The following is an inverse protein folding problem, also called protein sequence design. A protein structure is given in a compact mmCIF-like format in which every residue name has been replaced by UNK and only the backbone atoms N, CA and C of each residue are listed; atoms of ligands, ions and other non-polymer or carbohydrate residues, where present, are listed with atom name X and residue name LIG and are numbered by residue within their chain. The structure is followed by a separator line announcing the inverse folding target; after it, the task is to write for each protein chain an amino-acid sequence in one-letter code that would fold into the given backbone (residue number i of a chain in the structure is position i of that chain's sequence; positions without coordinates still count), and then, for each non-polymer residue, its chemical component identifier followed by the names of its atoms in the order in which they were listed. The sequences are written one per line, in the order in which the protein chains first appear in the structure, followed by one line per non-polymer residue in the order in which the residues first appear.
data_IF_681340022224
#
_entry.id   IF_681340022224
#
_cell.length_a   1.000
_cell.length_b   1.000
_cell.length_c   1.000
_cell.angle_alpha   90.00
_cell.angle_beta   90.00
_cell.angle_gamma   90.00
#
_symmetry.space_group_name_H-M   'P 1'
#
loop_
_entity.id
_entity.type
_entity.pdbx_description
1 polymer ?
2 non-polymer ?
3 non-polymer ?
4 water ?
#
# COMPACT_ATOMS: atom_id res chain seq x y z
N UNK A 1 8.36 -18.27 -0.94
CA UNK A 1 7.81 -17.24 0.00
C UNK A 1 8.95 -16.38 0.51
N UNK A 2 9.06 -15.13 0.06
CA UNK A 2 8.02 -14.36 -0.59
C UNK A 2 6.67 -14.44 0.12
N UNK A 3 6.66 -14.12 1.40
CA UNK A 3 5.42 -13.88 2.12
C UNK A 3 5.31 -12.39 2.37
N UNK A 4 4.10 -11.85 2.23
CA UNK A 4 3.90 -10.41 2.30
C UNK A 4 2.41 -10.15 2.48
N UNK A 5 2.09 -8.91 2.87
CA UNK A 5 0.71 -8.48 3.05
C UNK A 5 0.50 -7.12 2.40
N UNK A 6 -0.75 -6.78 2.13
CA UNK A 6 -1.06 -5.47 1.59
C UNK A 6 -1.64 -4.55 2.66
N UNK A 7 -1.13 -3.32 2.66
CA UNK A 7 -1.70 -2.23 3.45
C UNK A 7 -2.41 -1.35 2.44
N UNK A 8 -3.73 -1.43 2.41
CA UNK A 8 -4.48 -0.53 1.56
C UNK A 8 -4.53 0.83 2.22
N UNK A 9 -4.31 1.86 1.42
CA UNK A 9 -4.26 3.21 1.96
C UNK A 9 -5.28 4.09 1.22
N UNK A 10 -6.30 3.47 0.64
CA UNK A 10 -7.32 4.20 -0.10
C UNK A 10 -7.99 5.26 0.79
N UNK A 11 -8.04 5.00 2.10
CA UNK A 11 -8.67 5.93 3.05
C UNK A 11 -7.67 6.80 3.78
N UNK A 12 -6.45 6.86 3.25
CA UNK A 12 -5.44 7.74 3.80
C UNK A 12 -4.82 8.45 2.60
N UNK A 13 -3.90 7.76 1.94
CA UNK A 13 -3.35 8.26 0.67
C UNK A 13 -4.24 8.69 -0.54
N UNK A 14 -5.18 7.91 -1.09
CA UNK A 14 -6.53 7.77 -0.69
C UNK A 14 -7.20 9.15 -0.75
N UNK A 15 -7.28 9.74 0.41
CA UNK A 15 -8.00 10.95 0.60
C UNK A 15 -7.27 12.13 0.01
N UNK A 16 -5.98 11.95 -0.27
CA UNK A 16 -5.15 13.03 -0.81
C UNK A 16 -5.31 13.13 -2.31
N UNK A 17 -6.02 12.18 -2.89
CA UNK A 17 -6.33 12.26 -4.31
C UNK A 17 -7.13 13.55 -4.59
N UNK A 18 -6.83 14.21 -5.69
CA UNK A 18 -7.45 15.48 -6.03
C UNK A 18 -8.99 15.48 -5.87
N UNK A 19 -9.63 14.45 -6.39
CA UNK A 19 -11.10 14.41 -6.45
C UNK A 19 -11.76 13.58 -5.36
N UNK A 20 -10.99 13.12 -4.38
CA UNK A 20 -11.56 12.35 -3.29
C UNK A 20 -12.31 13.24 -2.30
N UNK A 21 -13.53 12.83 -1.98
CA UNK A 21 -14.31 13.53 -0.97
C UNK A 21 -15.18 12.46 -0.34
N UNK A 22 -14.57 11.61 0.48
CA UNK A 22 -15.24 10.43 1.00
C UNK A 22 -16.13 10.78 2.19
N UNK A 23 -17.42 10.44 2.11
CA UNK A 23 -18.28 10.54 3.30
C UNK A 23 -17.89 9.38 4.21
N UNK A 24 -18.30 9.46 5.47
CA UNK A 24 -18.09 8.38 6.41
C UNK A 24 -18.61 7.08 5.82
N UNK A 25 -19.78 7.13 5.21
CA UNK A 25 -20.38 5.93 4.64
C UNK A 25 -19.61 5.41 3.43
N UNK A 26 -19.03 6.32 2.66
CA UNK A 26 -18.15 5.88 1.55
C UNK A 26 -16.99 5.05 2.12
N UNK A 27 -16.39 5.54 3.18
CA UNK A 27 -15.21 4.87 3.76
C UNK A 27 -15.58 3.52 4.33
N UNK A 28 -16.73 3.46 5.00
CA UNK A 28 -17.18 2.20 5.59
C UNK A 28 -17.47 1.22 4.49
N UNK A 29 -18.07 1.68 3.41
CA UNK A 29 -18.31 0.81 2.28
C UNK A 29 -16.98 0.26 1.71
N UNK A 30 -16.02 1.16 1.52
CA UNK A 30 -14.71 0.78 0.97
C UNK A 30 -14.06 -0.24 1.90
N UNK A 31 -14.01 0.09 3.18
CA UNK A 31 -13.33 -0.78 4.15
C UNK A 31 -13.93 -2.17 4.25
N UNK A 32 -15.26 -2.25 4.19
CA UNK A 32 -15.93 -3.57 4.22
C UNK A 32 -15.69 -4.38 2.97
N UNK A 33 -15.67 -3.72 1.81
CA UNK A 33 -15.34 -4.43 0.58
C UNK A 33 -13.87 -4.94 0.59
N UNK A 34 -12.96 -4.10 1.08
CA UNK A 34 -11.54 -4.52 1.19
C UNK A 34 -11.39 -5.70 2.15
N UNK A 35 -12.15 -5.67 3.23
CA UNK A 35 -12.06 -6.74 4.23
C UNK A 35 -12.58 -8.03 3.66
N UNK A 36 -13.67 -7.92 2.93
CA UNK A 36 -14.21 -9.06 2.22
C UNK A 36 -13.25 -9.59 1.16
N UNK A 37 -12.57 -8.69 0.47
CA UNK A 37 -11.56 -9.08 -0.52
C UNK A 37 -10.44 -9.85 0.16
N UNK A 38 -10.17 -9.54 1.43
CA UNK A 38 -9.11 -10.23 2.19
C UNK A 38 -7.89 -9.37 2.50
N UNK A 39 -7.99 -8.06 2.24
CA UNK A 39 -6.89 -7.13 2.51
C UNK A 39 -6.49 -7.18 3.99
N UNK A 40 -5.19 -7.16 4.29
CA UNK A 40 -4.74 -7.40 5.65
C UNK A 40 -4.75 -6.16 6.55
N UNK A 41 -4.52 -4.99 5.95
CA UNK A 41 -4.50 -3.73 6.70
C UNK A 41 -5.22 -2.64 5.94
N UNK A 42 -5.88 -1.76 6.67
CA UNK A 42 -6.54 -0.62 6.07
C UNK A 42 -6.04 0.60 6.82
N UNK A 43 -5.37 1.49 6.12
CA UNK A 43 -4.75 2.65 6.74
C UNK A 43 -5.63 3.86 6.51
N UNK A 44 -5.77 4.69 7.53
CA UNK A 44 -6.68 5.83 7.47
C UNK A 44 -5.98 7.12 7.87
N UNK A 45 -6.49 8.20 7.29
CA UNK A 45 -6.00 9.54 7.53
C UNK A 45 -5.86 9.86 8.98
N UNK A 46 -4.85 10.66 9.31
CA UNK A 46 -4.58 11.03 10.68
C UNK A 46 -5.84 11.64 11.32
N UNK A 47 -6.10 11.29 12.56
CA UNK A 47 -7.28 11.81 13.26
C UNK A 47 -7.08 13.27 13.60
N UNK A 48 -5.84 13.74 13.54
CA UNK A 48 -5.57 15.13 13.86
C UNK A 48 -6.03 16.07 12.76
N UNK A 49 -6.31 15.53 11.57
CA UNK A 49 -6.60 16.40 10.41
C UNK A 49 -7.85 17.26 10.60
N UNK A 50 -8.90 16.65 11.14
CA UNK A 50 -10.17 17.36 11.32
C UNK A 50 -11.05 16.49 12.17
N UNK A 51 -12.16 17.05 12.65
CA UNK A 51 -12.77 16.22 13.66
C UNK A 51 -13.68 15.08 13.22
N UNK A 52 -14.42 15.16 12.13
CA UNK A 52 -14.29 14.34 10.94
C UNK A 52 -13.25 13.25 10.66
N UNK A 53 -11.97 13.57 10.55
CA UNK A 53 -11.04 12.48 10.27
C UNK A 53 -10.95 11.60 11.51
N UNK A 54 -10.96 12.23 12.68
CA UNK A 54 -10.96 11.51 13.94
C UNK A 54 -12.15 10.55 14.06
N UNK A 55 -13.35 11.08 13.87
CA UNK A 55 -14.58 10.27 13.88
C UNK A 55 -14.49 9.09 12.94
N UNK A 56 -14.10 9.36 11.69
CA UNK A 56 -13.96 8.29 10.71
C UNK A 56 -12.99 7.23 11.20
N UNK A 57 -11.86 7.64 11.78
CA UNK A 57 -10.89 6.68 12.31
C UNK A 57 -11.53 5.86 13.42
N UNK A 58 -12.26 6.53 14.29
CA UNK A 58 -12.95 5.86 15.40
C UNK A 58 -13.91 4.81 14.87
N UNK A 59 -14.76 5.17 13.93
CA UNK A 59 -15.69 4.22 13.33
C UNK A 59 -14.99 3.06 12.62
N UNK A 60 -14.06 3.40 11.74
CA UNK A 60 -13.36 2.38 10.97
C UNK A 60 -12.70 1.34 11.86
N UNK A 61 -12.05 1.78 12.94
CA UNK A 61 -11.32 0.89 13.83
C UNK A 61 -12.22 0.01 14.69
N UNK A 62 -13.51 0.34 14.72
CA UNK A 62 -14.45 -0.37 15.58
C UNK A 62 -15.46 -1.13 14.75
N UNK A 63 -15.23 -1.22 13.45
CA UNK A 63 -16.16 -1.88 12.55
C UNK A 63 -16.20 -3.38 12.75
N UNK A 64 -15.27 -3.91 13.56
CA UNK A 64 -15.11 -5.35 13.69
C UNK A 64 -14.62 -6.06 12.42
N UNK A 65 -13.84 -5.38 11.59
CA UNK A 65 -13.25 -6.04 10.41
C UNK A 65 -12.19 -7.08 10.81
N UNK A 66 -11.95 -8.04 9.94
CA UNK A 66 -10.81 -8.96 10.11
C UNK A 66 -9.47 -8.20 9.85
N UNK A 67 -9.45 -7.33 8.85
CA UNK A 67 -8.30 -6.44 8.61
C UNK A 67 -7.97 -5.55 9.81
N UNK A 68 -6.68 -5.30 10.04
CA UNK A 68 -6.29 -4.35 11.07
C UNK A 68 -6.41 -2.95 10.53
N UNK A 69 -6.96 -2.04 11.34
CA UNK A 69 -7.11 -0.68 10.92
C UNK A 69 -6.03 0.14 11.60
N UNK A 70 -5.38 0.97 10.82
CA UNK A 70 -4.16 1.61 11.23
C UNK A 70 -4.24 3.06 10.80
N UNK A 71 -3.73 3.96 11.61
CA UNK A 71 -3.73 5.35 11.19
C UNK A 71 -2.29 5.88 10.98
N UNK A 72 -2.20 6.90 10.14
CA UNK A 72 -0.93 7.45 9.70
C UNK A 72 -0.79 8.83 10.32
N UNK A 73 0.28 9.05 11.08
CA UNK A 73 0.51 10.34 11.73
C UNK A 73 1.96 10.82 11.59
N UNK A 74 2.15 12.13 11.71
CA UNK A 74 3.48 12.68 11.94
C UNK A 74 4.01 12.04 13.21
N UNK A 75 5.34 11.92 13.30
CA UNK A 75 5.95 11.29 14.46
C UNK A 75 6.04 12.31 15.60
N UNK A 76 4.91 12.58 16.23
CA UNK A 76 4.83 13.59 17.29
C UNK A 76 4.03 13.09 18.47
N UNK A 77 4.40 13.51 19.68
CA UNK A 77 3.71 13.10 20.89
C UNK A 77 2.22 13.48 20.87
N UNK A 78 1.93 14.68 20.38
CA UNK A 78 0.56 15.17 20.43
C UNK A 78 -0.33 14.35 19.53
N UNK A 79 0.14 14.08 18.31
CA UNK A 79 -0.63 13.30 17.39
C UNK A 79 -0.79 11.87 17.87
N UNK A 80 0.24 11.35 18.54
CA UNK A 80 0.19 9.97 19.00
C UNK A 80 -0.92 9.80 20.06
N UNK A 81 -1.05 10.80 20.92
CA UNK A 81 -2.12 10.77 21.93
C UNK A 81 -3.49 10.67 21.26
N UNK A 82 -3.80 11.59 20.36
CA UNK A 82 -5.03 11.49 19.58
C UNK A 82 -5.18 10.12 18.90
N UNK A 83 -4.10 9.62 18.31
CA UNK A 83 -4.18 8.35 17.60
C UNK A 83 -4.55 7.18 18.50
N UNK A 84 -3.89 7.04 19.63
CA UNK A 84 -4.19 5.90 20.47
C UNK A 84 -5.64 5.96 20.97
N UNK A 85 -6.13 7.16 21.24
CA UNK A 85 -7.47 7.34 21.78
C UNK A 85 -8.55 6.89 20.78
N UNK A 86 -8.18 6.74 19.51
CA UNK A 86 -9.15 6.36 18.50
C UNK A 86 -9.45 4.88 18.47
N UNK A 87 -8.66 4.09 19.18
CA UNK A 87 -8.82 2.64 19.15
C UNK A 87 -8.26 1.89 17.93
N UNK A 88 -7.49 2.56 17.07
CA UNK A 88 -6.89 1.83 15.92
C UNK A 88 -6.03 0.66 16.41
N UNK A 89 -5.86 -0.36 15.58
CA UNK A 89 -5.01 -1.49 15.93
C UNK A 89 -3.54 -1.24 15.61
N UNK A 90 -3.26 -0.19 14.83
CA UNK A 90 -1.88 0.16 14.46
C UNK A 90 -1.69 1.65 14.28
N UNK A 91 -0.47 2.12 14.51
CA UNK A 91 -0.12 3.49 14.20
C UNK A 91 1.14 3.49 13.31
N UNK A 92 1.01 4.11 12.14
CA UNK A 92 2.09 4.26 11.13
C UNK A 92 2.70 5.64 11.29
N UNK A 93 3.88 5.69 11.90
CA UNK A 93 4.59 6.95 12.09
C UNK A 93 5.38 7.36 10.86
N UNK A 94 5.30 8.64 10.51
CA UNK A 94 6.16 9.22 9.49
C UNK A 94 7.02 10.32 10.09
N UNK A 95 8.34 10.12 10.13
CA UNK A 95 9.25 11.19 10.54
C UNK A 95 9.52 12.06 9.32
N UNK A 96 9.00 13.29 9.37
CA UNK A 96 9.00 14.16 8.20
C UNK A 96 10.37 14.73 7.86
N UNK A 97 10.56 15.03 6.58
CA UNK A 97 11.82 15.59 6.11
C UNK A 97 11.92 17.07 6.44
N UNK A 106 20.58 19.70 8.05
CA UNK A 106 20.31 18.46 8.74
C UNK A 106 20.58 18.56 10.23
N UNK A 107 19.68 17.97 11.03
CA UNK A 107 19.82 17.94 12.48
C UNK A 107 20.36 16.58 12.93
N UNK A 108 21.12 16.56 14.04
CA UNK A 108 21.87 15.37 14.44
C UNK A 108 21.07 14.07 14.64
N UNK A 109 21.77 12.95 14.53
CA UNK A 109 21.11 11.65 14.46
C UNK A 109 20.67 11.13 15.82
N UNK A 110 21.49 11.31 16.86
CA UNK A 110 21.04 10.83 18.16
C UNK A 110 19.75 11.52 18.59
N UNK A 111 19.57 12.77 18.14
CA UNK A 111 18.40 13.56 18.48
C UNK A 111 17.16 13.06 17.73
N UNK A 112 17.31 12.82 16.43
CA UNK A 112 16.24 12.20 15.66
C UNK A 112 15.86 10.88 16.31
N UNK A 113 16.87 10.09 16.70
CA UNK A 113 16.60 8.80 17.32
C UNK A 113 15.88 9.00 18.65
N UNK A 114 16.35 10.00 19.40
CA UNK A 114 15.72 10.43 20.64
C UNK A 114 14.21 10.74 20.49
N UNK A 115 13.90 11.67 19.60
CA UNK A 115 12.53 12.12 19.37
C UNK A 115 11.62 10.99 18.91
N UNK A 116 12.14 10.14 18.02
CA UNK A 116 11.39 8.97 17.58
C UNK A 116 11.07 8.02 18.73
N UNK A 117 12.10 7.64 19.49
CA UNK A 117 11.94 6.71 20.60
C UNK A 117 10.94 7.21 21.64
N UNK A 118 10.84 8.53 21.77
CA UNK A 118 9.94 9.14 22.75
C UNK A 118 8.49 8.88 22.37
N UNK A 119 8.16 9.14 21.11
CA UNK A 119 6.81 8.89 20.60
C UNK A 119 6.47 7.43 20.70
N UNK A 120 7.36 6.57 20.20
CA UNK A 120 7.16 5.13 20.26
C UNK A 120 6.97 4.64 21.69
N UNK A 121 7.76 5.17 22.60
CA UNK A 121 7.67 4.79 24.02
C UNK A 121 6.31 5.20 24.62
N UNK A 122 5.86 6.41 24.31
CA UNK A 122 4.55 6.84 24.75
C UNK A 122 3.48 5.82 24.33
N UNK A 123 3.52 5.40 23.07
CA UNK A 123 2.51 4.50 22.52
C UNK A 123 2.54 3.12 23.19
N UNK A 124 3.73 2.61 23.49
CA UNK A 124 3.85 1.30 24.11
C UNK A 124 3.24 1.37 25.49
N UNK A 125 3.45 2.51 26.15
CA UNK A 125 2.98 2.73 27.51
C UNK A 125 1.46 2.83 27.52
N UNK A 126 0.92 3.69 26.66
CA UNK A 126 -0.50 4.01 26.66
C UNK A 126 -1.34 2.96 25.96
N UNK A 127 -0.74 2.20 25.05
CA UNK A 127 -1.48 1.21 24.27
C UNK A 127 -0.63 0.00 23.85
N UNK A 128 -0.20 -0.81 24.84
CA UNK A 128 0.78 -1.85 24.55
C UNK A 128 0.43 -2.79 23.40
N UNK A 129 -0.84 -2.88 23.02
CA UNK A 129 -1.20 -3.83 21.98
C UNK A 129 -1.26 -3.21 20.58
N UNK A 130 -1.03 -1.92 20.49
CA UNK A 130 -1.11 -1.28 19.20
C UNK A 130 0.21 -1.52 18.45
N UNK A 131 0.12 -1.90 17.18
CA UNK A 131 1.31 -2.14 16.33
C UNK A 131 1.88 -0.83 15.85
N UNK A 132 3.20 -0.68 15.94
CA UNK A 132 3.81 0.58 15.59
C UNK A 132 4.77 0.39 14.41
N UNK A 133 4.63 1.23 13.39
CA UNK A 133 5.58 1.25 12.26
C UNK A 133 6.27 2.61 12.23
N UNK A 134 7.55 2.62 11.87
CA UNK A 134 8.27 3.88 11.75
C UNK A 134 8.83 4.01 10.33
N UNK A 135 8.54 5.14 9.66
CA UNK A 135 9.17 5.48 8.39
C UNK A 135 9.79 6.88 8.44
N UNK A 136 10.90 7.07 7.72
CA UNK A 136 11.40 8.41 7.44
C UNK A 136 10.93 8.82 6.04
N UNK A 137 10.44 10.04 5.91
CA UNK A 137 9.95 10.52 4.64
C UNK A 137 11.07 10.54 3.59
N UNK A 138 10.72 10.23 2.35
CA UNK A 138 11.65 10.42 1.24
C UNK A 138 12.90 9.59 1.52
N UNK A 139 12.66 8.31 1.83
CA UNK A 139 13.68 7.40 2.35
C UNK A 139 14.84 7.18 1.39
N UNK A 140 14.53 7.12 0.10
CA UNK A 140 15.52 6.71 -0.91
C UNK A 140 16.44 7.88 -1.29
N UNK A 141 16.03 9.11 -0.97
CA UNK A 141 16.85 10.28 -1.23
C UNK A 141 17.56 10.85 0.00
N UNK A 142 17.30 10.25 1.16
CA UNK A 142 18.00 10.59 2.39
C UNK A 142 19.43 10.02 2.34
N UNK A 143 20.39 10.72 2.92
CA UNK A 143 21.73 10.15 2.85
C UNK A 143 21.75 8.85 3.65
N UNK A 144 22.37 7.84 3.07
CA UNK A 144 22.10 6.48 3.47
C UNK A 144 22.69 6.08 4.81
N UNK A 145 23.90 6.53 5.15
CA UNK A 145 24.48 6.17 6.43
C UNK A 145 23.58 6.62 7.58
N UNK A 146 23.10 7.86 7.49
CA UNK A 146 22.31 8.41 8.59
C UNK A 146 20.93 7.75 8.61
N UNK A 147 20.41 7.43 7.43
CA UNK A 147 19.12 6.77 7.38
C UNK A 147 19.17 5.42 8.08
N UNK A 148 20.15 4.60 7.71
CA UNK A 148 20.34 3.29 8.33
C UNK A 148 20.65 3.41 9.81
N UNK A 149 21.34 4.46 10.21
CA UNK A 149 21.65 4.63 11.63
C UNK A 149 20.33 4.81 12.40
N UNK A 150 19.44 5.63 11.87
CA UNK A 150 18.14 5.88 12.50
C UNK A 150 17.31 4.58 12.54
N UNK A 151 17.20 3.90 11.41
CA UNK A 151 16.39 2.67 11.36
C UNK A 151 16.94 1.58 12.24
N UNK A 152 18.26 1.47 12.31
CA UNK A 152 18.87 0.46 13.13
C UNK A 152 18.57 0.67 14.62
N UNK A 153 18.57 1.93 15.02
CA UNK A 153 18.40 2.27 16.45
C UNK A 153 16.92 2.21 16.86
N UNK A 154 16.02 2.47 15.91
CA UNK A 154 14.59 2.51 16.22
C UNK A 154 13.94 1.12 16.09
N UNK A 155 14.49 0.29 15.20
CA UNK A 155 13.87 -1.00 14.88
C UNK A 155 13.58 -1.94 16.08
N UNK A 156 14.46 -1.96 17.09
CA UNK A 156 14.19 -2.86 18.22
C UNK A 156 12.90 -2.47 18.97
N UNK A 157 12.43 -1.24 18.77
CA UNK A 157 11.29 -0.70 19.51
C UNK A 157 9.99 -0.72 18.73
N UNK A 158 10.05 -1.12 17.46
CA UNK A 158 8.87 -1.07 16.61
C UNK A 158 8.60 -2.44 16.00
N UNK A 159 7.38 -2.61 15.52
CA UNK A 159 7.00 -3.82 14.82
C UNK A 159 7.39 -3.81 13.35
N UNK A 160 7.53 -2.63 12.78
CA UNK A 160 7.75 -2.54 11.35
C UNK A 160 8.47 -1.24 11.03
N UNK A 161 9.36 -1.25 10.03
CA UNK A 161 9.89 0.00 9.50
C UNK A 161 9.42 0.14 8.08
N UNK A 162 9.26 1.38 7.63
CA UNK A 162 8.82 1.58 6.26
C UNK A 162 9.79 2.44 5.46
N UNK A 163 9.75 2.26 4.15
CA UNK A 163 10.49 3.10 3.22
C UNK A 163 9.46 3.76 2.32
N UNK A 164 9.65 5.04 2.03
CA UNK A 164 8.68 5.78 1.21
C UNK A 164 9.35 6.47 0.05
N UNK A 165 9.02 6.08 -1.18
CA UNK A 165 9.45 6.82 -2.37
C UNK A 165 8.43 7.95 -2.62
N UNK A 166 8.56 8.99 -1.80
CA UNK A 166 7.59 10.07 -1.63
C UNK A 166 7.33 10.85 -2.93
N UNK A 167 8.37 11.07 -3.71
CA UNK A 167 8.22 11.85 -4.93
C UNK A 167 8.19 11.01 -6.19
N UNK A 168 8.19 9.68 -6.03
CA UNK A 168 8.00 8.80 -7.17
C UNK A 168 9.18 8.76 -8.13
N UNK A 169 10.41 8.82 -7.61
CA UNK A 169 11.60 8.79 -8.48
C UNK A 169 12.55 7.61 -8.25
N UNK A 170 12.34 6.83 -7.20
CA UNK A 170 13.22 5.68 -7.00
C UNK A 170 13.19 4.75 -8.20
N UNK A 171 14.29 4.08 -8.39
CA UNK A 171 14.52 3.20 -9.50
C UNK A 171 14.42 1.78 -8.89
N UNK A 172 14.04 0.77 -9.68
CA UNK A 172 13.86 -0.57 -9.13
C UNK A 172 15.12 -1.16 -8.46
N UNK A 173 16.31 -0.91 -9.01
CA UNK A 173 17.49 -1.56 -8.42
C UNK A 173 17.90 -0.80 -7.19
N UNK A 174 17.63 0.49 -7.17
CA UNK A 174 17.82 1.28 -5.96
C UNK A 174 16.92 0.82 -4.81
N UNK A 175 15.64 0.57 -5.13
CA UNK A 175 14.72 0.07 -4.11
C UNK A 175 15.19 -1.29 -3.61
N UNK A 176 15.51 -2.19 -4.54
CA UNK A 176 16.02 -3.52 -4.12
C UNK A 176 17.22 -3.38 -3.18
N UNK A 177 18.18 -2.59 -3.58
CA UNK A 177 19.41 -2.41 -2.79
C UNK A 177 19.14 -1.82 -1.40
N UNK A 178 18.32 -0.77 -1.31
CA UNK A 178 18.12 -0.17 0.00
C UNK A 178 17.26 -1.03 0.94
N UNK A 179 16.27 -1.72 0.41
CA UNK A 179 15.51 -2.70 1.23
C UNK A 179 16.43 -3.80 1.77
N UNK A 180 17.33 -4.34 0.93
CA UNK A 180 18.30 -5.33 1.41
C UNK A 180 19.15 -4.78 2.55
N UNK A 181 19.64 -3.55 2.40
CA UNK A 181 20.47 -2.93 3.47
C UNK A 181 19.66 -2.74 4.76
N UNK A 182 18.42 -2.27 4.61
CA UNK A 182 17.55 -2.11 5.78
C UNK A 182 17.33 -3.46 6.44
N UNK A 183 17.01 -4.49 5.65
CA UNK A 183 16.85 -5.82 6.24
C UNK A 183 18.12 -6.25 7.01
N UNK A 184 19.29 -5.95 6.46
CA UNK A 184 20.55 -6.30 7.13
C UNK A 184 20.65 -5.70 8.52
N UNK A 185 20.27 -4.44 8.61
CA UNK A 185 20.45 -3.64 9.81
C UNK A 185 19.34 -3.85 10.85
N UNK A 186 18.12 -4.17 10.41
CA UNK A 186 17.04 -4.31 11.39
C UNK A 186 16.83 -5.75 11.83
N UNK A 187 17.42 -6.69 11.10
CA UNK A 187 17.34 -8.10 11.48
C UNK A 187 16.10 -8.77 10.90
N UNK A 188 15.91 -10.07 11.17
CA UNK A 188 14.78 -10.76 10.54
C UNK A 188 13.41 -10.55 11.23
N UNK A 189 13.38 -10.03 12.46
CA UNK A 189 12.15 -9.95 13.26
C UNK A 189 11.34 -8.66 13.12
N UNK A 190 11.88 -7.68 12.41
CA UNK A 190 11.17 -6.44 12.22
C UNK A 190 10.64 -6.45 10.80
N UNK A 191 9.37 -6.16 10.63
CA UNK A 191 8.76 -6.16 9.30
C UNK A 191 9.22 -4.95 8.51
N UNK A 192 9.07 -5.01 7.18
CA UNK A 192 9.50 -3.93 6.32
C UNK A 192 8.42 -3.55 5.29
N UNK A 193 8.04 -2.29 5.31
CA UNK A 193 6.93 -1.81 4.49
C UNK A 193 7.46 -0.94 3.35
N UNK A 194 6.88 -1.07 2.15
CA UNK A 194 7.21 -0.20 1.03
C UNK A 194 6.01 0.63 0.58
N UNK A 195 6.24 1.93 0.42
CA UNK A 195 5.25 2.89 -0.09
C UNK A 195 5.86 3.57 -1.28
N UNK A 196 5.28 3.42 -2.45
CA UNK A 196 5.89 4.09 -3.60
C UNK A 196 4.97 4.84 -4.53
N UNK A 197 5.33 6.08 -4.83
CA UNK A 197 4.58 6.89 -5.79
C UNK A 197 4.90 6.55 -7.25
N UNK A 198 3.97 6.85 -8.16
CA UNK A 198 4.07 6.37 -9.54
C UNK A 198 4.50 7.42 -10.59
N UNK A 199 5.09 8.52 -10.15
CA UNK A 199 5.47 9.61 -11.06
C UNK A 199 6.35 9.18 -12.22
N UNK A 200 7.19 8.16 -12.00
CA UNK A 200 8.05 7.71 -13.08
C UNK A 200 7.68 6.31 -13.53
N UNK A 201 6.45 5.89 -13.24
CA UNK A 201 5.97 4.64 -13.79
C UNK A 201 6.56 3.40 -13.17
N UNK A 202 7.13 3.54 -11.97
CA UNK A 202 7.85 2.41 -11.32
C UNK A 202 7.21 1.94 -10.01
N UNK A 203 6.01 2.40 -9.67
CA UNK A 203 5.42 2.01 -8.38
C UNK A 203 5.21 0.49 -8.24
N UNK A 204 4.73 -0.16 -9.28
CA UNK A 204 4.50 -1.60 -9.20
C UNK A 204 5.82 -2.38 -9.23
N UNK A 205 6.69 -2.01 -10.15
CA UNK A 205 8.01 -2.63 -10.26
C UNK A 205 8.80 -2.50 -8.97
N UNK A 206 8.77 -1.32 -8.36
CA UNK A 206 9.46 -1.07 -7.09
C UNK A 206 8.88 -1.87 -5.92
N UNK A 207 7.55 -1.99 -5.85
CA UNK A 207 6.95 -2.81 -4.81
C UNK A 207 7.38 -4.26 -4.98
N UNK A 208 7.42 -4.74 -6.21
CA UNK A 208 7.90 -6.08 -6.46
C UNK A 208 9.36 -6.28 -6.05
N UNK A 209 10.23 -5.36 -6.46
CA UNK A 209 11.65 -5.43 -6.04
C UNK A 209 11.80 -5.36 -4.53
N UNK A 210 10.99 -4.52 -3.89
CA UNK A 210 11.01 -4.42 -2.43
C UNK A 210 10.76 -5.79 -1.80
N UNK A 211 9.71 -6.46 -2.25
CA UNK A 211 9.42 -7.82 -1.78
C UNK A 211 10.56 -8.81 -2.06
N UNK A 212 11.10 -8.79 -3.27
CA UNK A 212 12.23 -9.68 -3.55
C UNK A 212 13.44 -9.42 -2.62
N UNK A 213 13.57 -8.18 -2.15
CA UNK A 213 14.66 -7.81 -1.25
C UNK A 213 14.36 -8.10 0.23
N UNK A 214 13.14 -8.56 0.52
CA UNK A 214 12.78 -8.91 1.91
C UNK A 214 11.63 -8.09 2.51
N UNK A 215 11.05 -7.17 1.76
CA UNK A 215 9.92 -6.41 2.30
C UNK A 215 8.74 -7.34 2.54
N UNK A 216 7.97 -7.05 3.58
CA UNK A 216 6.90 -7.93 4.00
C UNK A 216 5.49 -7.27 3.80
N UNK A 217 5.47 -5.96 3.54
CA UNK A 217 4.21 -5.20 3.43
C UNK A 217 4.34 -4.22 2.30
N UNK A 218 3.30 -4.13 1.48
CA UNK A 218 3.27 -3.17 0.36
C UNK A 218 2.01 -2.28 0.46
N UNK A 219 2.18 -0.95 0.40
CA UNK A 219 1.04 -0.02 0.37
C UNK A 219 0.45 -0.01 -1.04
N UNK A 220 -0.88 -0.14 -1.13
CA UNK A 220 -1.59 0.05 -2.39
C UNK A 220 -2.81 0.96 -2.17
N UNK A 221 -3.36 1.51 -3.25
CA UNK A 221 -4.71 2.07 -3.18
C UNK A 221 -5.48 1.50 -4.37
N UNK A 222 -6.80 1.47 -4.26
CA UNK A 222 -7.59 1.03 -5.40
C UNK A 222 -7.39 2.04 -6.53
N UNK A 223 -7.17 1.54 -7.75
CA UNK A 223 -6.84 2.38 -8.91
C UNK A 223 -5.59 3.25 -8.74
N UNK A 224 -4.84 3.04 -7.67
CA UNK A 224 -3.61 3.79 -7.44
C UNK A 224 -3.85 5.25 -7.06
N UNK A 225 -5.10 5.60 -6.72
CA UNK A 225 -5.37 7.00 -6.38
C UNK A 225 -4.54 7.51 -5.21
N UNK A 226 -4.15 8.79 -5.26
CA UNK A 226 -3.32 9.37 -4.21
C UNK A 226 -2.85 10.76 -4.59
N UNK A 227 -1.93 11.34 -3.81
CA UNK A 227 -1.26 12.56 -4.24
C UNK A 227 -0.78 12.41 -5.67
N UNK A 228 -0.89 13.47 -6.47
CA UNK A 228 -0.43 13.48 -7.86
C UNK A 228 -0.96 12.30 -8.65
N UNK A 229 -0.08 11.53 -9.31
CA UNK A 229 -0.62 10.39 -10.06
C UNK A 229 -0.74 9.12 -9.22
N UNK A 230 -0.54 9.24 -7.92
CA UNK A 230 -0.87 8.18 -6.99
C UNK A 230 0.25 7.19 -6.73
N UNK A 231 -0.13 6.07 -6.12
CA UNK A 231 0.84 5.08 -5.64
C UNK A 231 0.56 3.76 -6.29
N UNK A 232 1.28 2.73 -5.88
CA UNK A 232 1.07 1.40 -6.40
C UNK A 232 -0.43 1.03 -6.38
N UNK A 233 -1.02 0.71 -7.52
CA UNK A 233 -2.44 0.38 -7.52
C UNK A 233 -2.66 -1.10 -7.17
N UNK A 234 -3.75 -1.36 -6.47
CA UNK A 234 -4.06 -2.70 -6.05
C UNK A 234 -4.08 -3.66 -7.20
N UNK A 235 -4.82 -3.34 -8.25
CA UNK A 235 -5.01 -4.29 -9.33
C UNK A 235 -3.71 -4.55 -10.09
N UNK A 236 -2.97 -3.49 -10.37
CA UNK A 236 -1.69 -3.68 -11.10
C UNK A 236 -0.71 -4.51 -10.24
N UNK A 237 -0.68 -4.24 -8.94
CA UNK A 237 0.19 -5.00 -8.03
C UNK A 237 -0.20 -6.48 -8.01
N UNK A 238 -1.50 -6.76 -7.98
CA UNK A 238 -1.95 -8.15 -7.94
C UNK A 238 -1.69 -8.86 -9.23
N UNK A 239 -1.81 -8.17 -10.36
CA UNK A 239 -1.44 -8.77 -11.63
C UNK A 239 0.05 -9.15 -11.61
N UNK A 240 0.88 -8.21 -11.17
CA UNK A 240 2.32 -8.46 -11.11
C UNK A 240 2.60 -9.68 -10.20
N UNK A 241 2.01 -9.71 -9.00
CA UNK A 241 2.33 -10.83 -8.05
C UNK A 241 1.69 -12.16 -8.45
N UNK A 242 0.50 -12.09 -9.07
CA UNK A 242 -0.18 -13.31 -9.54
C UNK A 242 0.63 -14.12 -10.53
N UNK A 243 1.33 -13.45 -11.45
CA UNK A 243 2.12 -14.14 -12.46
C UNK A 243 3.30 -14.88 -11.84
N UNK A 244 3.72 -14.43 -10.67
CA UNK A 244 4.88 -15.02 -9.97
C UNK A 244 4.50 -16.04 -8.87
N UNK A 245 3.39 -15.77 -8.18
CA UNK A 245 2.93 -16.64 -7.09
C UNK A 245 1.42 -16.90 -7.22
N UNK A 246 0.99 -17.57 -8.29
CA UNK A 246 -0.46 -17.59 -8.51
C UNK A 246 -1.23 -18.31 -7.40
N UNK A 247 -0.67 -19.39 -6.85
CA UNK A 247 -1.35 -20.17 -5.80
C UNK A 247 -1.54 -19.31 -4.56
N UNK A 248 -0.47 -18.63 -4.17
CA UNK A 248 -0.46 -17.80 -2.98
C UNK A 248 -1.44 -16.63 -3.09
N UNK A 249 -1.43 -15.97 -4.25
CA UNK A 249 -2.27 -14.81 -4.46
C UNK A 249 -3.75 -15.20 -4.56
N UNK A 250 -4.07 -16.26 -5.28
CA UNK A 250 -5.49 -16.60 -5.36
C UNK A 250 -6.06 -17.10 -4.05
N UNK A 251 -5.24 -17.75 -3.24
CA UNK A 251 -5.71 -18.17 -1.91
C UNK A 251 -5.85 -17.00 -0.93
N UNK A 252 -5.01 -15.98 -1.07
CA UNK A 252 -5.02 -14.82 -0.15
C UNK A 252 -6.24 -13.92 -0.34
N UNK A 253 -6.65 -13.70 -1.59
CA UNK A 253 -7.63 -12.66 -1.88
C UNK A 253 -8.77 -13.17 -2.76
N UNK A 254 -9.92 -12.51 -2.68
CA UNK A 254 -11.04 -12.87 -3.57
C UNK A 254 -10.83 -12.11 -4.88
N UNK A 255 -10.02 -12.68 -5.77
CA UNK A 255 -9.53 -11.94 -6.94
C UNK A 255 -10.66 -11.48 -7.88
N UNK A 256 -11.74 -12.28 -7.94
CA UNK A 256 -12.87 -11.96 -8.82
C UNK A 256 -13.61 -10.70 -8.39
N UNK A 257 -13.34 -10.19 -7.19
CA UNK A 257 -13.90 -8.91 -6.72
C UNK A 257 -13.19 -7.67 -7.28
N UNK A 258 -12.09 -7.84 -8.00
CA UNK A 258 -11.34 -6.65 -8.41
C UNK A 258 -12.14 -5.65 -9.25
N UNK A 259 -12.89 -6.13 -10.26
CA UNK A 259 -13.67 -5.16 -11.04
C UNK A 259 -14.61 -4.31 -10.19
N UNK A 260 -15.23 -4.92 -9.17
CA UNK A 260 -16.18 -4.17 -8.35
C UNK A 260 -15.48 -3.18 -7.44
N UNK A 261 -14.27 -3.52 -6.99
CA UNK A 261 -13.50 -2.57 -6.22
C UNK A 261 -13.11 -1.38 -7.07
N UNK A 262 -12.61 -1.63 -8.28
CA UNK A 262 -12.18 -0.53 -9.13
C UNK A 262 -13.41 0.34 -9.49
N UNK A 263 -14.53 -0.30 -9.80
CA UNK A 263 -15.74 0.49 -10.16
C UNK A 263 -16.20 1.37 -9.01
N UNK A 264 -16.27 0.80 -7.83
CA UNK A 264 -16.73 1.52 -6.65
C UNK A 264 -15.95 2.81 -6.45
N UNK A 265 -14.62 2.70 -6.49
CA UNK A 265 -13.77 3.85 -6.26
C UNK A 265 -13.86 4.85 -7.41
N UNK A 266 -13.81 4.37 -8.64
CA UNK A 266 -13.93 5.27 -9.78
C UNK A 266 -15.23 6.09 -9.67
N UNK A 267 -16.33 5.41 -9.34
CA UNK A 267 -17.62 6.10 -9.21
C UNK A 267 -17.53 7.13 -8.09
N UNK A 268 -16.98 6.75 -6.93
CA UNK A 268 -16.90 7.71 -5.84
C UNK A 268 -16.07 8.96 -6.11
N UNK A 269 -14.93 8.82 -6.80
CA UNK A 269 -14.05 9.98 -6.99
C UNK A 269 -14.26 10.64 -8.32
N UNK A 270 -15.16 10.10 -9.13
CA UNK A 270 -15.59 10.78 -10.37
C UNK A 270 -14.61 10.64 -11.53
N UNK A 271 -13.99 9.48 -11.66
CA UNK A 271 -13.13 9.24 -12.81
C UNK A 271 -13.62 8.04 -13.58
N UNK A 272 -13.16 7.90 -14.82
CA UNK A 272 -13.36 6.68 -15.56
C UNK A 272 -12.18 5.75 -15.28
N UNK A 273 -12.42 4.45 -15.23
CA UNK A 273 -11.31 3.51 -15.20
C UNK A 273 -10.52 3.67 -16.49
N UNK A 274 -9.20 3.88 -16.39
CA UNK A 274 -8.48 4.12 -17.62
C UNK A 274 -8.39 2.91 -18.54
N UNK A 275 -8.11 3.08 -19.83
CA UNK A 275 -8.86 2.43 -20.86
C UNK A 275 -7.81 1.26 -20.86
N UNK A 276 -6.60 1.55 -20.39
CA UNK A 276 -5.51 0.55 -20.32
C UNK A 276 -5.23 0.05 -18.90
N UNK A 277 -6.18 0.25 -18.00
CA UNK A 277 -5.97 -0.11 -16.60
C UNK A 277 -5.74 -1.59 -16.47
N UNK A 278 -4.78 -1.99 -15.62
CA UNK A 278 -4.52 -3.40 -15.36
C UNK A 278 -5.81 -4.17 -15.06
N UNK A 279 -5.99 -5.27 -15.78
CA UNK A 279 -7.06 -6.23 -15.56
C UNK A 279 -8.45 -5.70 -15.93
N UNK A 280 -8.85 -4.58 -15.35
CA UNK A 280 -10.23 -4.10 -15.46
C UNK A 280 -10.42 -3.00 -16.50
N UNK A 281 -9.33 -2.58 -17.15
CA UNK A 281 -9.43 -1.61 -18.23
C UNK A 281 -10.15 -2.17 -19.44
N UNK A 282 -10.87 -1.31 -20.15
CA UNK A 282 -11.58 -1.66 -21.37
C UNK A 282 -10.76 -2.61 -22.24
N UNK A 283 -9.46 -2.34 -22.29
CA UNK A 283 -8.60 -2.90 -23.28
C UNK A 283 -7.67 -4.05 -22.78
N UNK A 284 -7.74 -4.32 -21.49
CA UNK A 284 -6.75 -5.18 -20.81
C UNK A 284 -6.59 -6.57 -21.42
N UNK A 285 -7.68 -7.13 -21.96
CA UNK A 285 -7.62 -8.43 -22.59
C UNK A 285 -8.09 -8.41 -24.04
N UNK A 286 -7.81 -7.32 -24.76
CA UNK A 286 -8.17 -7.27 -26.19
C UNK A 286 -7.04 -7.70 -27.10
N UNK A 287 -7.34 -8.63 -27.98
CA UNK A 287 -6.40 -9.13 -28.96
C UNK A 287 -6.84 -8.76 -30.37
N UNK A 288 -5.89 -8.45 -31.23
CA UNK A 288 -6.22 -7.99 -32.58
C UNK A 288 -5.37 -8.64 -33.65
N UNK A 289 -4.05 -8.70 -33.44
CA UNK A 289 -3.16 -9.28 -34.46
C UNK A 289 -3.59 -10.69 -34.87
N UNK A 290 -3.57 -10.95 -36.17
CA UNK A 290 -4.00 -12.23 -36.70
C UNK A 290 -3.25 -13.42 -36.15
N UNK A 291 -1.93 -13.27 -35.97
CA UNK A 291 -1.11 -14.37 -35.45
C UNK A 291 -1.37 -14.61 -33.96
N UNK A 292 -1.83 -13.56 -33.27
CA UNK A 292 -2.30 -13.70 -31.89
C UNK A 292 -3.63 -14.46 -31.83
N UNK A 293 -4.55 -14.09 -32.71
CA UNK A 293 -5.88 -14.73 -32.75
C UNK A 293 -5.75 -16.19 -33.15
N UNK A 294 -4.88 -16.45 -34.13
CA UNK A 294 -4.53 -17.82 -34.53
C UNK A 294 -4.18 -18.68 -33.31
N UNK A 295 -3.36 -18.12 -32.42
CA UNK A 295 -2.86 -18.84 -31.26
C UNK A 295 -3.88 -18.98 -30.13
N UNK A 296 -4.61 -17.91 -29.87
CA UNK A 296 -5.62 -17.90 -28.81
C UNK A 296 -6.70 -18.96 -29.02
N UNK A 297 -6.95 -19.30 -30.28
CA UNK A 297 -7.91 -20.35 -30.59
C UNK A 297 -7.40 -21.71 -30.14
N UNK A 298 -6.14 -22.01 -30.43
CA UNK A 298 -5.50 -23.23 -29.93
C UNK A 298 -5.28 -23.14 -28.42
N UNK A 299 -4.96 -21.94 -27.95
CA UNK A 299 -4.67 -21.72 -26.52
C UNK A 299 -4.56 -20.23 -26.17
N UNK A 300 -5.54 -19.71 -25.40
CA UNK A 300 -5.54 -18.29 -25.01
C UNK A 300 -4.31 -17.93 -24.17
N UNK A 301 -3.80 -18.91 -23.44
CA UNK A 301 -2.59 -18.76 -22.64
C UNK A 301 -1.42 -18.21 -23.47
N UNK A 302 -1.50 -18.38 -24.78
CA UNK A 302 -0.37 -18.05 -25.66
C UNK A 302 -0.04 -16.56 -25.62
N UNK A 303 -1.07 -15.73 -25.45
CA UNK A 303 -0.85 -14.30 -25.42
C UNK A 303 -1.52 -13.65 -24.26
N UNK A 304 -1.71 -14.39 -23.18
CA UNK A 304 -2.29 -13.80 -21.98
C UNK A 304 -1.41 -14.08 -20.77
N UNK A 305 -1.14 -13.04 -19.99
CA UNK A 305 -0.26 -13.12 -18.83
C UNK A 305 -0.92 -13.90 -17.70
N UNK A 306 -2.24 -13.82 -17.61
CA UNK A 306 -3.03 -14.49 -16.58
C UNK A 306 -4.44 -14.68 -17.15
N UNK A 307 -5.23 -15.59 -16.56
CA UNK A 307 -6.58 -15.82 -17.07
C UNK A 307 -7.56 -14.73 -16.63
N UNK A 308 -8.30 -14.17 -17.61
CA UNK A 308 -9.22 -13.09 -17.25
C UNK A 308 -10.27 -13.54 -16.25
N UNK A 309 -10.68 -14.81 -16.31
CA UNK A 309 -11.72 -15.33 -15.42
C UNK A 309 -11.32 -15.26 -13.95
N UNK A 310 -10.03 -15.46 -13.69
CA UNK A 310 -9.49 -15.36 -12.32
C UNK A 310 -9.89 -14.03 -11.70
N UNK A 311 -9.89 -12.97 -12.51
CA UNK A 311 -10.22 -11.66 -11.97
C UNK A 311 -11.63 -11.20 -12.29
N UNK A 312 -12.48 -12.11 -12.77
CA UNK A 312 -13.87 -11.79 -13.06
C UNK A 312 -14.07 -10.90 -14.29
N UNK A 313 -13.19 -11.02 -15.28
CA UNK A 313 -13.37 -10.29 -16.54
C UNK A 313 -13.29 -11.26 -17.71
N UNK A 314 -13.48 -10.75 -18.93
CA UNK A 314 -13.51 -11.56 -20.14
C UNK A 314 -12.57 -11.00 -21.19
N UNK A 315 -12.03 -11.84 -22.06
CA UNK A 315 -11.20 -11.38 -23.17
C UNK A 315 -12.07 -10.84 -24.32
N UNK A 316 -11.44 -10.10 -25.23
CA UNK A 316 -12.08 -9.59 -26.45
C UNK A 316 -11.23 -9.94 -27.65
N UNK A 317 -11.85 -10.48 -28.69
CA UNK A 317 -11.12 -10.74 -29.93
C UNK A 317 -11.59 -9.78 -31.01
N UNK A 318 -10.67 -8.99 -31.56
CA UNK A 318 -10.99 -8.09 -32.67
C UNK A 318 -10.60 -8.74 -33.99
N UNK A 319 -11.60 -9.18 -34.73
CA UNK A 319 -11.36 -9.97 -35.91
C UNK A 319 -11.39 -9.16 -37.22
N UNK A 320 -11.43 -7.83 -37.12
CA UNK A 320 -11.30 -6.98 -38.32
C UNK A 320 -9.89 -6.38 -38.46
#
# INVERSE_FOLDING_TARGET
MREWKIIDSTLREGEQFEKANFSTQDKVEIAKALDEFGIEYIEVTTPVASPQSRKDAEVLASLGLKAKVVTHIQCRLDAAKVAVETGVQGIDLLFGTSKYLRAPHGRDIPRIIEEAKEVIAYIREAAPHVEVRFSAEDTFRSEEQDLLAVYEAVAPYVDRVGLADTVGVATPRQVYALVREVRRVVGPRVDIEFHGHNDTGCAIANAYEAIEAGATHVDTTILGIGERNGITPLGGFLARMYTLQPEYVRRKYKLEMLPELDRMVARMVGVEIPFNNYITGETAFSHKAGMHLKAIYINPEAYEPYPPEVFGVKRKLIIASRLTGRHAIKARAEELGLHYGEEELHRVTQHIKALADRGQLTLEELDRILREWITAHHHHHH
#
